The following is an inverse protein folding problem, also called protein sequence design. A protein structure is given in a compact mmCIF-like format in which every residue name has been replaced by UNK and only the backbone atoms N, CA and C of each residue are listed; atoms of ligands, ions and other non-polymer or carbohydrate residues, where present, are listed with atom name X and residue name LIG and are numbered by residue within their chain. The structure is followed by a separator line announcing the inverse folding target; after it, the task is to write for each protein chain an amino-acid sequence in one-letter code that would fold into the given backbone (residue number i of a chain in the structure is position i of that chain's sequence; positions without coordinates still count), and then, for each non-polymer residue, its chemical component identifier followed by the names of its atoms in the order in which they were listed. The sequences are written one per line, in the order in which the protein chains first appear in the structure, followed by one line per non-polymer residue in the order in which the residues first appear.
data_IF_307510078921
#
_entry.id   IF_307510078921
#
_cell.length_a   1.000
_cell.length_b   1.000
_cell.length_c   1.000
_cell.angle_alpha   90.00
_cell.angle_beta   90.00
_cell.angle_gamma   90.00
#
_symmetry.space_group_name_H-M   'P 1'
#
loop_
_entity.id
_entity.type
_entity.pdbx_description
1 polymer ?
#
# COMPACT_ATOMS: atom_id res chain seq x y z
N UNK A 1 7.07 -11.53 -15.45
CA UNK A 1 6.56 -11.86 -13.85
C UNK A 1 7.73 -12.49 -12.78
N UNK A 2 7.74 -11.42 -11.91
CA UNK A 2 8.70 -12.07 -10.94
C UNK A 2 8.35 -11.44 -9.56
N UNK A 3 8.78 -12.35 -8.59
CA UNK A 3 8.30 -12.00 -7.65
C UNK A 3 9.30 -11.13 -6.78
N UNK A 4 9.45 -10.39 -6.17
CA UNK A 4 10.56 -9.00 -5.20
C UNK A 4 10.39 -9.37 -4.06
N UNK A 5 11.82 -9.05 -3.33
CA UNK A 5 11.73 -8.87 -2.06
C UNK A 5 11.19 -8.21 -1.14
N UNK A 6 9.85 -8.28 -0.64
CA UNK A 6 9.71 -6.89 0.25
C UNK A 6 10.62 -6.59 1.32
N UNK A 7 10.72 -5.29 1.10
CA UNK A 7 11.95 -4.55 2.44
C UNK A 7 11.08 -5.02 3.75
N UNK A 8 11.94 -5.20 4.84
CA UNK A 8 10.95 -4.62 6.16
C UNK A 8 11.78 -3.34 6.97
N UNK A 9 10.71 -3.41 7.83
CA UNK A 9 11.05 -2.15 8.78
C UNK A 9 12.43 -2.17 8.99
N UNK A 10 12.78 -0.83 9.28
CA UNK A 10 14.14 -0.80 9.62
C UNK A 10 15.15 -0.33 8.53
N UNK A 11 15.04 -0.88 7.44
CA UNK A 11 15.43 -0.30 5.81
C UNK A 11 15.30 0.71 5.62
N UNK A 12 16.08 1.80 5.40
CA UNK A 12 15.99 2.84 5.17
C UNK A 12 15.29 3.37 4.13
N UNK A 13 15.33 2.28 3.15
CA UNK A 13 14.03 2.78 1.92
C UNK A 13 13.11 2.97 1.90
N UNK A 14 12.43 2.36 3.28
CA UNK A 14 11.02 2.68 3.49
C UNK A 14 10.52 4.21 4.22
N UNK A 15 11.90 4.61 4.22
CA UNK A 15 11.60 6.04 5.15
C UNK A 15 11.85 7.47 3.71
N UNK A 16 11.67 6.81 2.98
CA UNK A 16 12.33 7.88 1.99
C UNK A 16 10.93 8.33 0.81
N UNK A 17 10.92 9.65 0.58
CA UNK A 17 9.92 10.16 -0.18
C UNK A 17 10.02 9.41 -1.63
N UNK A 18 9.73 9.12 -2.26
CA UNK A 18 9.32 8.52 -3.65
C UNK A 18 9.47 10.26 -4.80
N UNK A 19 9.59 9.46 -5.57
CA UNK A 19 9.48 10.80 -7.12
C UNK A 19 8.17 10.18 -7.67
N UNK A 20 8.09 10.96 -8.23
CA UNK A 20 6.90 10.78 -9.04
C UNK A 20 7.21 10.18 -11.06
N UNK A 21 6.17 9.43 -11.43
CA UNK A 21 6.63 8.85 -12.59
C UNK A 21 6.42 9.93 -13.61
N UNK A 22 6.92 9.93 -13.91
CA UNK A 22 6.74 10.84 -15.61
C UNK A 22 6.55 10.37 -16.96
N UNK A 23 6.84 8.78 -17.23
CA UNK A 23 5.96 8.55 -18.04
C UNK A 23 6.03 6.62 -18.06
N UNK A 24 5.03 6.26 -17.87
CA UNK A 24 5.19 4.26 -18.10
C UNK A 24 5.60 3.90 -18.82
N UNK A 25 7.02 3.45 -19.10
CA UNK A 25 8.17 2.50 -20.30
C UNK A 25 7.94 0.98 -19.50
N UNK A 26 8.78 0.39 -20.02
CA UNK A 26 8.60 -1.35 -20.02
C UNK A 26 9.06 -1.45 -18.60
N UNK A 27 9.81 -0.56 -17.68
CA UNK A 27 10.21 -0.74 -16.63
C UNK A 27 9.37 -0.54 -15.28
N UNK A 28 8.32 0.74 -15.97
CA UNK A 28 7.34 0.54 -14.49
C UNK A 28 6.37 -0.36 -15.12
N UNK A 29 5.97 -1.17 -16.37
CA UNK A 29 5.44 -1.98 -16.38
C UNK A 29 5.66 -3.35 -15.80
N UNK A 30 6.98 -3.55 -15.75
CA UNK A 30 7.65 -4.87 -15.66
C UNK A 30 7.46 -4.21 -13.60
N UNK A 31 7.32 -3.25 -13.22
CA UNK A 31 7.25 -2.95 -11.65
C UNK A 31 5.94 -3.17 -11.29
N UNK A 32 4.87 -3.00 -12.00
CA UNK A 32 3.54 -2.77 -11.46
C UNK A 32 3.31 -4.60 -11.55
N UNK A 33 3.26 -5.43 -12.57
CA UNK A 33 3.36 -6.60 -12.59
C UNK A 33 3.86 -7.64 -11.61
N UNK A 34 5.23 -7.08 -11.46
CA UNK A 34 5.69 -7.92 -10.11
C UNK A 34 5.42 -7.40 -8.58
N UNK A 35 4.77 -6.25 -8.77
CA UNK A 35 4.60 -5.86 -7.21
C UNK A 35 3.02 -6.32 -7.31
N UNK A 36 2.25 -6.73 -8.04
CA UNK A 36 0.77 -7.28 -8.04
C UNK A 36 1.35 -9.38 -7.98
N UNK A 37 2.22 -9.75 -8.41
CA UNK A 37 2.58 -10.96 -8.16
C UNK A 37 3.14 -11.11 -6.51
N UNK A 38 4.02 -10.19 -6.09
CA UNK A 38 4.38 -9.80 -4.73
C UNK A 38 3.43 -10.44 -3.87
N UNK A 39 2.61 -8.95 -4.34
CA UNK A 39 1.50 -8.76 -3.20
C UNK A 39 0.44 -10.06 -3.16
N UNK A 40 0.17 -10.41 -4.04
CA UNK A 40 -0.66 -11.92 -4.12
C UNK A 40 -0.18 -13.28 -3.12
N UNK A 41 1.55 -13.12 -3.65
CA UNK A 41 2.09 -14.26 -2.99
C UNK A 41 2.24 -13.83 -1.74
N UNK A 42 1.83 -13.06 -0.87
CA UNK A 42 2.17 -12.73 0.28
C UNK A 42 0.71 -12.33 0.98
N UNK A 43 -0.51 -12.66 0.17
CA UNK A 43 -2.08 -12.42 0.60
C UNK A 43 -2.00 -11.30 1.35
N UNK A 44 -1.23 -10.17 0.71
CA UNK A 44 -1.22 -8.70 0.97
C UNK A 44 -2.86 -7.97 0.29
N UNK A 45 -3.55 -7.02 0.63
CA UNK A 45 -4.47 -6.15 0.14
C UNK A 45 -3.29 -4.91 -0.54
N UNK A 46 -2.67 -4.63 -0.43
CA UNK A 46 -1.69 -3.42 -1.30
C UNK A 46 -0.46 -3.51 -0.74
N UNK A 47 0.89 -2.94 -1.71
CA UNK A 47 1.90 -2.39 -1.74
C UNK A 47 2.52 -1.65 -2.39
N UNK A 48 3.13 -1.24 -1.64
CA UNK A 48 3.96 0.37 -2.70
C UNK A 48 5.38 -0.05 -3.18
N UNK A 49 5.70 0.64 -4.21
CA UNK A 49 7.38 0.47 -5.09
C UNK A 49 8.13 0.56 -3.58
N UNK A 50 8.08 1.41 -2.76
CA UNK A 50 9.20 1.58 -2.03
C UNK A 50 9.37 -0.08 -0.78
N UNK A 51 8.19 -0.81 -1.05
CA UNK A 51 7.97 -2.08 -0.16
C UNK A 51 9.38 -3.06 -1.04
N UNK A 52 9.15 -2.92 -1.89
CA UNK A 52 10.25 -3.76 -3.16
C UNK A 52 11.67 -2.51 -3.26
N UNK A 53 11.81 -1.54 -2.64
CA UNK A 53 13.17 -1.16 -3.15
C UNK A 53 12.74 0.36 -4.21
N UNK A 54 11.99 0.35 -4.44
CA UNK A 54 11.77 1.55 -5.80
C UNK A 54 11.35 2.73 -5.55
N UNK A 55 12.04 3.74 -5.39
CA UNK A 55 11.46 4.81 -4.94
C UNK A 55 10.78 5.68 -5.99
N UNK A 56 9.75 5.55 -6.37
CA UNK A 56 8.84 5.47 -7.39
C UNK A 56 7.44 5.73 -6.99
N UNK A 57 6.15 6.28 -7.01
CA UNK A 57 5.02 6.70 -6.68
C UNK A 57 4.26 5.86 -7.58
N UNK A 58 4.31 4.57 -7.32
CA UNK A 58 3.49 3.69 -7.81
C UNK A 58 2.77 2.68 -6.39
N UNK A 59 1.40 2.37 -6.66
CA UNK A 59 0.82 1.26 -5.73
C UNK A 59 -0.02 0.50 -6.02
N UNK A 60 -0.37 -0.19 -5.76
CA UNK A 60 -1.12 -1.38 -6.13
C UNK A 60 -2.18 -1.99 -4.80
N UNK A 61 -3.18 -2.30 -5.32
CA UNK A 61 -4.20 -2.59 -4.24
C UNK A 61 -5.26 -3.78 -4.81
N UNK A 62 -5.45 -4.85 -4.10
CA UNK A 62 -7.17 -5.40 -4.77
C UNK A 62 -7.53 -5.95 -3.16
N UNK A 63 -8.57 -5.60 -2.78
CA UNK A 63 -9.55 -5.73 -1.77
C UNK A 63 -10.00 -7.10 -1.61
N UNK A 64 -10.53 -7.57 -3.15
CA UNK A 64 -11.58 -8.91 -3.70
C UNK A 64 -12.21 -8.06 -4.61
N UNK A 65 -11.85 -6.98 -5.15
CA UNK A 65 -12.35 -6.99 -6.51
C UNK A 65 -11.99 -6.84 -7.38
N UNK A 66 -10.25 -6.85 -7.34
CA UNK A 66 -9.79 -6.96 -8.68
C UNK A 66 -8.47 -6.13 -8.42
N UNK A 67 -7.89 -6.00 -9.25
CA UNK A 67 -5.93 -5.08 -9.06
C UNK A 67 -6.86 -3.55 -8.69
N UNK A 68 -6.61 -2.87 -8.42
CA UNK A 68 -5.94 -1.49 -8.94
C UNK A 68 -4.52 -1.06 -8.88
N UNK A 69 -4.10 -0.06 -9.46
CA UNK A 69 -3.05 0.41 -9.60
C UNK A 69 -3.05 1.83 -9.90
N UNK A 70 -2.08 2.96 -8.98
CA UNK A 70 -2.43 3.87 -9.34
C UNK A 70 -1.06 4.66 -8.93
N UNK A 71 -0.68 5.78 -10.14
CA UNK A 71 0.82 5.77 -10.15
C UNK A 71 0.12 7.54 -10.37
N UNK A 72 1.27 7.95 -9.71
CA UNK A 72 1.34 9.00 -8.57
C UNK A 72 -0.11 9.44 -8.12
N UNK A 73 -0.27 8.88 -7.00
CA UNK A 73 -1.64 8.95 -6.02
C UNK A 73 -1.85 10.27 -5.45
N UNK A 74 -2.91 10.90 -5.36
CA UNK A 74 -2.98 11.79 -4.62
C UNK A 74 -4.84 11.85 -3.53
N UNK A 75 -4.56 11.88 -2.56
CA UNK A 75 -5.88 12.02 -1.95
C UNK A 75 -6.39 13.68 -1.94
N UNK A 76 -8.02 13.36 -2.64
CA UNK A 76 -8.52 14.93 -2.41
C UNK A 76 -9.38 15.17 -1.60
N UNK A 77 -10.39 13.75 -1.14
CA UNK A 77 -11.01 14.23 0.28
C UNK A 77 -11.20 13.31 0.96
N UNK A 78 -11.29 12.94 2.37
CA UNK A 78 -11.14 12.18 3.05
C UNK A 78 -12.51 12.48 3.78
N UNK A 79 -13.50 11.95 4.51
CA UNK A 79 -14.39 12.04 5.95
C UNK A 79 -14.54 10.85 6.94
N UNK A 80 -15.03 10.99 7.87
CA UNK A 80 -15.72 10.05 9.03
C UNK A 80 -14.05 9.23 9.62
N UNK A 81 -14.52 8.20 10.15
CA UNK A 81 -12.90 7.47 11.11
C UNK A 81 -13.71 6.35 11.08
N UNK A 82 -12.40 5.28 11.16
CA UNK A 82 -12.81 3.93 10.94
C UNK A 82 -11.50 3.29 12.03
N UNK A 83 -11.47 2.95 13.09
CA UNK A 83 -10.64 2.40 14.46
C UNK A 83 -10.43 0.93 13.71
N UNK A 84 -8.99 0.45 13.49
CA UNK A 84 -9.33 -1.12 13.24
C UNK A 84 -7.93 -1.49 13.52
N UNK A 85 -7.22 -3.08 13.46
CA UNK A 85 -6.10 -3.52 13.13
C UNK A 85 -5.62 -3.10 11.88
N UNK A 86 -4.09 -2.92 12.08
CA UNK A 86 -3.54 -2.46 10.39
C UNK A 86 -2.36 -3.18 10.40
N UNK A 87 -2.06 -3.84 9.36
CA UNK A 87 -0.74 -4.89 9.16
C UNK A 87 -0.21 -4.22 8.44
N UNK A 88 1.45 -4.79 8.04
CA UNK A 88 1.97 -4.82 6.70
C UNK A 88 2.87 -5.73 6.01
N UNK A 89 3.15 -5.46 5.19
CA UNK A 89 3.65 -7.04 4.29
C UNK A 89 5.46 -6.75 5.07
N UNK A 90 5.78 -5.30 4.78
CA UNK A 90 7.10 -4.69 5.33
C UNK A 90 7.43 -4.96 6.71
N UNK A 91 6.45 -5.94 7.65
CA UNK A 91 6.57 -5.68 9.22
C UNK A 91 5.51 -7.10 9.57
N UNK A 92 6.41 -8.48 8.63
CA UNK A 92 5.26 -9.16 9.30
C UNK A 92 5.32 -9.99 10.42
N UNK A 93 3.85 -10.71 11.09
CA UNK A 93 3.81 -10.99 12.31
C UNK A 93 2.96 -10.03 12.78
N UNK A 94 2.97 -9.15 12.72
CA UNK A 94 2.69 -7.63 13.94
C UNK A 94 1.76 -7.00 13.40
N UNK A 95 0.42 -6.69 13.91
CA UNK A 95 -0.60 -5.52 13.97
C UNK A 95 -0.46 -4.40 14.77
N UNK A 96 -1.39 -3.36 14.42
CA UNK A 96 -1.44 -2.60 15.53
C UNK A 96 -2.94 -2.10 15.28
N UNK A 97 -3.60 -1.47 16.27
CA UNK A 97 -4.30 -0.33 16.04
C UNK A 97 -4.31 0.63 15.36
N UNK A 98 -5.07 1.47 14.40
CA UNK A 98 -4.93 2.57 13.30
C UNK A 98 -6.50 3.36 13.23
N UNK A 99 -6.42 4.30 13.34
CA UNK A 99 -7.07 5.48 13.26
C UNK A 99 -7.14 5.94 11.55
N UNK A 100 -8.20 5.27 10.97
CA UNK A 100 -7.91 5.42 9.33
C UNK A 100 -9.16 6.45 9.11
N UNK A 101 -9.20 7.42 8.08
CA UNK A 101 -10.65 8.22 7.35
C UNK A 101 -11.85 6.95 6.79
N UNK A 102 -12.60 6.70 7.05
CA UNK A 102 -13.76 5.65 6.57
C UNK A 102 -13.69 5.79 5.36
N UNK A 103 -13.87 7.14 4.63
CA UNK A 103 -14.16 7.43 3.00
C UNK A 103 -13.01 8.20 2.98
N UNK A 104 -12.28 7.68 1.22
CA UNK A 104 -11.19 8.52 0.58
C UNK A 104 -11.63 8.51 -0.91
N UNK A 105 -11.53 10.12 -1.42
CA UNK A 105 -11.30 10.01 -2.63
C UNK A 105 -10.00 10.55 -3.13
N UNK A 106 -9.51 9.87 -3.98
CA UNK A 106 -8.27 9.84 -4.60
C UNK A 106 -8.04 9.78 -6.30
N UNK A 107 -7.20 10.39 -6.79
CA UNK A 107 -7.18 10.59 -8.06
C UNK A 107 -5.78 9.84 -7.97
N UNK A 108 -5.63 9.73 -9.95
CA UNK A 108 -4.45 8.67 -9.52
C UNK A 108 -4.16 8.53 -11.54
N UNK A 109 -3.22 7.96 -11.86
CA UNK A 109 -2.98 7.63 -13.13
C UNK A 109 -2.62 6.31 -13.26
N UNK A 110 -3.41 5.82 -14.28
CA UNK A 110 -3.14 4.27 -15.24
C UNK A 110 -2.14 3.96 -15.35
N UNK A 111 -2.10 2.64 -16.33
CA UNK A 111 -0.58 2.29 -16.83
C UNK A 111 -0.96 2.58 -18.10
N UNK A 112 -1.77 3.23 -18.84
CA UNK A 112 -1.69 4.32 -20.08
C UNK A 112 -1.49 5.84 -19.60
N UNK A 113 -1.24 6.39 -18.25
CA UNK A 113 -0.60 7.61 -18.27
C UNK A 113 -2.44 8.30 -18.54
N UNK A 114 -3.37 7.57 -17.87
CA UNK A 114 -4.43 8.04 -17.93
C UNK A 114 -5.34 8.45 -16.77
N UNK A 115 -5.38 9.81 -16.23
CA UNK A 115 -5.91 10.43 -15.09
C UNK A 115 -7.29 9.79 -14.67
N UNK A 116 -7.23 9.20 -13.18
CA UNK A 116 -8.74 8.76 -12.87
C UNK A 116 -8.96 8.47 -11.69
N UNK A 117 -10.58 8.99 -11.19
CA UNK A 117 -10.73 8.75 -9.72
C UNK A 117 -11.10 7.86 -9.09
N UNK A 118 -10.99 7.41 -8.10
CA UNK A 118 -11.34 5.81 -6.73
C UNK A 118 -11.98 6.69 -5.98
N UNK A 119 -13.23 6.68 -5.51
CA UNK A 119 -13.58 6.55 -4.25
C UNK A 119 -13.84 5.10 -3.44
N UNK A 120 -13.25 5.03 -2.55
CA UNK A 120 -13.74 3.85 -1.35
C UNK A 120 -13.75 4.07 -0.16
N UNK A 121 -14.85 3.07 0.98
CA UNK A 121 -14.63 3.35 1.94
C UNK A 121 -14.10 1.80 2.87
N UNK A 122 -14.27 1.71 4.07
CA UNK A 122 -13.89 0.60 4.76
C UNK A 122 -12.25 0.32 4.45
N UNK A 123 -12.23 -0.81 3.97
CA UNK A 123 -10.59 -1.39 3.92
C UNK A 123 -10.25 -1.20 2.42
N UNK A 124 -10.98 -0.39 1.63
CA UNK A 124 -10.24 0.54 0.43
C UNK A 124 -9.66 1.58 0.60
N UNK A 125 -10.78 2.36 1.74
CA UNK A 125 -9.79 3.46 2.32
C UNK A 125 -8.70 3.24 2.99
N UNK A 126 -8.96 2.66 3.87
CA UNK A 126 -7.79 2.14 4.42
C UNK A 126 -6.45 1.65 3.58
N UNK A 127 -6.43 1.00 2.84
CA UNK A 127 -5.40 0.67 2.11
C UNK A 127 -5.10 1.85 1.06
N UNK A 128 -5.45 2.64 0.85
CA UNK A 128 -5.25 3.52 -0.13
C UNK A 128 -4.50 4.49 0.90
N UNK A 129 -5.09 5.05 2.03
CA UNK A 129 -4.19 5.88 3.43
C UNK A 129 -3.10 5.02 3.37
N UNK A 130 -2.98 4.14 3.86
CA UNK A 130 -1.90 2.53 3.81
C UNK A 130 -0.78 2.96 2.97
N UNK A 131 -1.44 3.09 1.89
CA UNK A 131 0.06 3.09 0.30
C UNK A 131 0.62 4.35 0.23
N UNK A 132 -0.27 5.13 0.24
CA UNK A 132 0.09 6.49 -0.31
C UNK A 132 1.15 7.13 0.86
N UNK A 133 0.69 6.59 2.01
CA UNK A 133 1.67 6.85 3.43
C UNK A 133 3.57 6.55 2.73
N UNK A 134 3.29 4.89 2.41
CA UNK A 134 4.47 4.40 2.36
C UNK A 134 4.94 5.36 1.27
N UNK A 135 4.51 6.43 0.20
CA UNK A 135 4.95 6.81 -1.25
C UNK A 135 6.17 8.05 -0.35
N UNK A 136 5.57 8.79 1.27
CA UNK A 136 5.95 9.37 1.74
C UNK A 136 7.03 9.36 2.81
N UNK A 137 7.48 8.38 2.74
CA UNK A 137 8.17 7.49 4.42
C UNK A 137 7.67 7.05 5.30
N UNK A 138 6.21 7.21 5.45
CA UNK A 138 5.63 7.17 6.66
C UNK A 138 4.71 5.54 6.77
N UNK A 139 4.98 5.35 7.83
CA UNK A 139 4.38 3.89 8.03
C UNK A 139 3.29 3.71 9.05
N UNK A 140 2.50 2.34 9.30
CA UNK A 140 1.46 2.44 9.88
C UNK A 140 2.34 2.37 11.62
N UNK A 141 3.74 1.88 12.01
CA UNK A 141 3.80 1.76 13.11
C UNK A 141 3.79 3.32 13.60
N UNK A 142 3.87 4.47 12.93
CA UNK A 142 4.06 6.06 13.69
C UNK A 142 2.62 6.06 13.65
N UNK A 143 1.21 5.22 13.32
CA UNK A 143 -0.16 5.92 13.88
C UNK A 143 -0.52 4.49 14.56
N UNK A 144 -0.09 3.75 15.10
CA UNK A 144 -0.16 3.32 15.93
C UNK A 144 -0.93 3.82 16.91
N UNK A 145 -1.99 3.10 17.61
CA UNK A 145 -2.73 3.52 19.15
C UNK A 145 -2.19 2.66 19.68
N UNK A 146 -1.61 2.90 21.16
CA UNK A 146 -1.31 1.42 21.80
C UNK A 146 0.52 0.58 21.61
N UNK A 147 0.11 -0.33 21.35
CA UNK A 147 1.68 -1.52 21.35
C UNK A 147 1.08 -2.44 19.88
N UNK A 148 1.90 -2.85 19.58
CA UNK A 148 1.65 -3.49 18.10
C UNK A 148 1.70 -5.04 19.28
N UNK A 149 0.60 -5.83 17.97
CA UNK A 149 0.57 -7.20 18.46
C UNK A 149 0.92 -8.09 17.55
N UNK A 150 1.00 -9.53 18.41
CA UNK A 150 1.70 -10.29 17.25
C UNK A 150 0.42 -11.38 17.03
N UNK A 151 0.57 -11.36 15.62
CA UNK A 151 -0.14 -11.74 14.88
C UNK A 151 0.26 -13.60 15.09
N UNK A 152 -0.98 -14.26 15.83
CA UNK A 152 -0.68 -15.96 15.71
C UNK A 152 -1.55 -16.84 14.27
N UNK A 153 -0.46 -17.00 13.92
CA UNK A 153 -0.91 -17.22 12.31
C UNK A 153 -1.29 -19.35 12.71
N UNK A 154 -0.55 -19.57 13.78
CA UNK A 154 -1.02 -20.77 14.17
C UNK A 154 -2.74 -21.35 14.24
N UNK A 155 -3.42 -19.82 14.55
CA UNK A 155 -4.83 -20.13 14.56
C UNK A 155 -5.31 -19.83 13.41
N UNK A 156 -4.72 -18.88 12.79
CA UNK A 156 -5.37 -19.11 10.95
C UNK A 156 -5.33 -20.13 10.38
N UNK A 157 -3.85 -20.97 10.62
CA UNK A 157 -3.87 -22.41 9.95
C UNK A 157 -4.94 -23.12 10.04
N UNK A 158 -5.47 -23.35 10.69
CA UNK A 158 -6.69 -24.52 11.97
C UNK A 158 -8.09 -24.17 11.15
#
# INVERSE_FOLDING_TARGET
MALRTVRVIGDDVLRKNCREVKEVNERILTLIDDMLDTMYEANGVGLAAPQVGVLKRVVVIDVGEGPIVMINPVILETSGEQTGDEGCLSLPGKSGVVTRPDYVKAKAFDEEMQEYEIEGTGLLARAICHECDHLNGVLYVDKVEGELHTVDYSDVEE
#
